data_IF_329775521159
#
_entry.id   IF_329775521159
#
_cell.length_a   1.000
_cell.length_b   1.000
_cell.length_c   1.000
_cell.angle_alpha   90.00
_cell.angle_beta   90.00
_cell.angle_gamma   90.00
#
_symmetry.space_group_name_H-M   'P 1'
#
loop_
_entity.id
_entity.type
_entity.pdbx_description
1 polymer ?
#
# COMPACT_ATOMS: atom_id res chain seq x y z
N UNK A 1 3.22 -9.09 -24.19
CA UNK A 1 3.89 -8.51 -25.26
C UNK A 1 4.36 -10.20 -25.64
N UNK A 2 3.18 -10.85 -26.19
CA UNK A 2 3.50 -12.27 -26.72
C UNK A 2 4.72 -12.41 -27.94
N UNK A 3 5.62 -13.14 -27.53
CA UNK A 3 6.35 -13.96 -28.78
C UNK A 3 5.82 -14.61 -29.47
N UNK A 4 5.44 -14.42 -30.74
CA UNK A 4 4.82 -16.05 -31.10
C UNK A 4 6.58 -16.40 -32.04
N UNK A 5 7.06 -16.76 -31.51
CA UNK A 5 8.40 -17.70 -33.03
C UNK A 5 8.86 -18.37 -32.12
N UNK A 6 8.79 -20.34 -31.88
CA UNK A 6 9.56 -21.03 -31.63
C UNK A 6 11.05 -20.76 -32.57
N UNK A 7 12.77 -20.71 -31.77
CA UNK A 7 13.30 -21.18 -32.38
C UNK A 7 13.34 -22.67 -33.67
N UNK A 8 13.52 -21.98 -34.58
CA UNK A 8 14.60 -23.28 -35.91
C UNK A 8 15.56 -22.15 -36.21
N UNK A 9 17.23 -22.80 -35.62
CA UNK A 9 18.22 -23.01 -36.65
C UNK A 9 18.70 -21.50 -36.77
N UNK A 10 19.67 -21.12 -36.14
CA UNK A 10 20.67 -19.94 -36.09
C UNK A 10 21.39 -19.93 -37.96
N UNK A 11 21.00 -18.82 -38.37
CA UNK A 11 21.86 -18.35 -39.69
C UNK A 11 22.31 -16.97 -39.23
N UNK A 12 23.55 -16.68 -39.66
CA UNK A 12 24.02 -15.44 -39.33
C UNK A 12 24.14 -14.48 -40.53
N UNK A 13 23.92 -13.19 -39.46
CA UNK A 13 24.23 -11.77 -40.11
C UNK A 13 23.27 -11.41 -41.39
N UNK A 14 22.02 -10.87 -41.17
CA UNK A 14 21.56 -9.71 -41.55
C UNK A 14 21.26 -8.30 -40.62
N UNK A 15 21.58 -7.44 -40.75
CA UNK A 15 20.66 -6.41 -39.75
C UNK A 15 19.41 -6.80 -39.71
N UNK A 16 18.59 -7.67 -38.96
CA UNK A 16 17.27 -7.63 -38.83
C UNK A 16 16.69 -6.34 -38.08
N UNK A 17 16.07 -5.65 -39.39
CA UNK A 17 15.25 -5.06 -38.51
C UNK A 17 13.97 -5.62 -38.05
N UNK A 18 13.93 -5.95 -37.08
CA UNK A 18 12.28 -6.36 -36.01
C UNK A 18 11.85 -5.40 -36.53
N UNK A 19 10.95 -5.26 -36.86
CA UNK A 19 9.81 -4.41 -37.27
C UNK A 19 8.95 -4.47 -36.45
N UNK A 20 8.85 -4.05 -34.55
CA UNK A 20 8.02 -3.72 -33.74
C UNK A 20 6.83 -3.11 -34.42
N UNK A 21 5.60 -4.11 -34.04
CA UNK A 21 4.47 -2.78 -34.22
C UNK A 21 2.87 -3.76 -33.62
N UNK A 22 1.97 -3.16 -33.84
CA UNK A 22 0.24 -3.81 -33.22
C UNK A 22 0.08 -4.96 -34.84
N UNK A 23 -0.58 -5.72 -33.98
CA UNK A 23 -1.13 -6.97 -33.79
C UNK A 23 -2.38 -6.66 -35.05
N UNK A 24 -2.52 -6.68 -36.25
CA UNK A 24 -3.58 -6.68 -36.98
C UNK A 24 -4.66 -6.98 -36.99
N UNK A 25 -4.87 -8.08 -36.14
CA UNK A 25 -5.76 -8.73 -35.81
C UNK A 25 -6.46 -8.73 -34.79
N UNK A 26 -5.75 -7.55 -34.04
CA UNK A 26 -6.47 -7.28 -32.78
C UNK A 26 -7.76 -6.58 -32.64
N UNK A 27 -8.63 -6.94 -31.72
CA UNK A 27 -9.84 -6.45 -31.85
C UNK A 27 -10.25 -5.04 -31.21
N UNK A 28 -8.86 -4.46 -30.78
CA UNK A 28 -8.58 -3.37 -30.10
C UNK A 28 -8.53 -2.44 -31.36
N UNK A 29 -9.44 -1.76 -31.71
CA UNK A 29 -9.24 -0.77 -32.95
C UNK A 29 -8.60 0.53 -32.81
N UNK A 30 -8.75 0.92 -31.11
CA UNK A 30 -8.34 2.23 -30.44
C UNK A 30 -6.66 1.99 -31.18
N UNK A 31 -6.28 0.76 -30.37
CA UNK A 31 -4.74 0.39 -30.35
C UNK A 31 -4.08 0.69 -31.44
N UNK A 32 -4.91 -0.22 -32.66
CA UNK A 32 -4.61 -0.17 -33.87
C UNK A 32 -4.10 1.12 -34.57
N UNK A 33 -5.33 1.96 -34.64
CA UNK A 33 -5.55 3.74 -35.16
C UNK A 33 -4.26 4.18 -34.50
N UNK A 34 -3.91 4.22 -33.36
CA UNK A 34 -3.43 4.90 -32.74
C UNK A 34 -1.54 4.58 -33.04
N UNK A 35 -1.04 3.29 -33.18
CA UNK A 35 0.07 2.96 -33.98
C UNK A 35 0.03 3.23 -35.11
N UNK A 36 -1.55 3.74 -35.84
CA UNK A 36 -1.50 3.88 -37.41
C UNK A 36 -0.64 5.65 -37.25
N UNK A 37 -1.73 6.53 -36.32
CA UNK A 37 -1.66 7.92 -36.39
C UNK A 37 0.08 8.68 -35.86
N UNK A 38 0.41 7.79 -34.76
CA UNK A 38 1.67 8.20 -34.09
C UNK A 38 3.09 7.35 -35.16
N UNK A 39 2.77 6.39 -36.05
CA UNK A 39 3.87 5.81 -36.77
C UNK A 39 4.02 6.62 -37.85
N UNK A 40 5.46 7.28 -37.89
CA UNK A 40 5.81 8.39 -39.54
C UNK A 40 5.53 7.24 -40.57
N UNK A 41 5.07 7.85 -41.55
CA UNK A 41 4.43 6.73 -42.80
C UNK A 41 5.15 6.30 -43.32
N UNK A 42 6.94 6.49 -43.65
CA UNK A 42 7.59 5.91 -44.72
C UNK A 42 7.89 4.25 -43.29
N UNK A 43 7.33 4.31 -41.71
CA UNK A 43 8.01 3.23 -41.14
C UNK A 43 6.95 2.45 -41.50
N UNK A 44 5.74 3.39 -41.20
CA UNK A 44 4.73 2.46 -41.10
C UNK A 44 4.39 1.67 -42.66
N UNK A 45 4.68 1.88 -43.69
CA UNK A 45 4.63 1.50 -45.35
C UNK A 45 5.61 0.36 -45.08
N UNK A 46 7.19 0.39 -44.38
CA UNK A 46 7.68 -0.63 -44.65
C UNK A 46 7.05 -1.84 -44.18
N UNK A 47 6.92 -1.75 -42.52
CA UNK A 47 6.31 -2.49 -41.48
C UNK A 47 5.10 -3.11 -42.27
N UNK A 48 4.12 -2.32 -42.70
CA UNK A 48 2.81 -2.81 -43.73
C UNK A 48 3.16 -3.79 -44.76
N UNK A 49 4.01 -3.49 -45.75
CA UNK A 49 4.57 -4.59 -46.78
C UNK A 49 5.28 -5.61 -46.03
N UNK A 50 6.11 -5.32 -45.29
CA UNK A 50 6.80 -6.95 -44.69
C UNK A 50 5.83 -7.58 -43.92
N UNK A 51 4.91 -7.09 -42.93
CA UNK A 51 3.77 -8.23 -42.05
C UNK A 51 3.11 -8.82 -43.58
N UNK A 52 3.45 -7.79 -44.83
CA UNK A 52 2.45 -8.79 -46.26
C UNK A 52 2.87 -9.82 -46.53
N UNK A 53 4.41 -9.28 -46.48
CA UNK A 53 5.29 -10.74 -46.78
C UNK A 53 5.44 -11.42 -46.25
N UNK A 54 5.46 -11.51 -45.16
CA UNK A 54 5.24 -12.47 -44.03
C UNK A 54 3.78 -13.44 -43.74
N UNK A 55 2.44 -13.21 -44.55
CA UNK A 55 1.58 -13.80 -44.61
C UNK A 55 0.67 -13.64 -43.80
N UNK A 56 1.04 -12.08 -42.55
CA UNK A 56 -0.06 -11.67 -42.13
C UNK A 56 -1.00 -10.66 -42.47
N UNK A 57 -2.42 -11.69 -42.07
CA UNK A 57 -3.91 -10.71 -42.32
C UNK A 57 -4.36 -9.53 -41.85
N UNK A 58 -4.68 -8.90 -42.46
CA UNK A 58 -5.36 -7.48 -42.27
C UNK A 58 -6.53 -7.41 -42.28
N UNK A 59 -7.36 -6.52 -41.09
CA UNK A 59 -8.93 -6.62 -41.33
C UNK A 59 -9.18 -5.15 -42.31
N UNK A 60 -10.47 -5.19 -42.97
CA UNK A 60 -10.33 -3.86 -44.41
C UNK A 60 -10.00 -2.84 -43.91
N UNK A 61 -10.62 -2.25 -42.43
CA UNK A 61 -10.71 -0.90 -42.15
C UNK A 61 -9.32 -0.31 -41.68
N UNK A 62 -8.60 -1.40 -41.11
CA UNK A 62 -6.98 -1.10 -40.79
C UNK A 62 -6.32 -1.19 -42.03
N UNK A 63 -6.33 -2.40 -42.94
CA UNK A 63 -5.39 -1.27 -44.30
C UNK A 63 -6.10 -0.01 -45.07
N UNK A 64 -7.17 0.54 -44.90
CA UNK A 64 -7.29 1.28 -45.15
C UNK A 64 -6.70 2.58 -44.32
N UNK A 65 -6.97 2.60 -43.02
CA UNK A 65 -5.72 3.57 -42.08
C UNK A 65 -4.74 4.02 -42.82
N UNK A 66 -3.87 2.46 -42.92
CA UNK A 66 -2.44 2.05 -43.01
C UNK A 66 -2.45 3.23 -44.56
N UNK A 67 -3.11 2.71 -45.16
CA UNK A 67 -3.27 3.21 -47.14
C UNK A 67 -3.27 4.85 -47.26
N UNK A 68 -4.04 5.52 -46.53
CA UNK A 68 -4.04 6.76 -45.68
C UNK A 68 -2.92 7.57 -45.51
N UNK A 69 -2.79 6.86 -44.43
CA UNK A 69 -1.68 7.45 -43.57
C UNK A 69 -0.03 7.70 -44.73
N UNK A 70 0.19 5.99 -45.58
CA UNK A 70 0.94 5.75 -46.14
C UNK A 70 1.04 6.82 -47.85
N UNK A 71 0.15 7.60 -48.08
CA UNK A 71 -0.62 8.14 -48.88
C UNK A 71 -0.35 9.66 -49.07
N UNK A 72 -1.04 10.27 -47.65
CA UNK A 72 -1.33 11.51 -47.19
C UNK A 72 -0.06 12.01 -46.39
N UNK A 73 0.31 11.03 -45.56
CA UNK A 73 0.54 11.31 -44.14
C UNK A 73 0.07 11.70 -43.10
N UNK A 74 -1.53 11.31 -43.47
CA UNK A 74 -1.98 12.17 -42.25
C UNK A 74 -3.21 10.91 -41.95
N UNK A 75 -2.97 10.81 -40.72
CA UNK A 75 -4.40 9.73 -40.23
C UNK A 75 -4.89 10.14 -38.58
N UNK A 76 -6.08 10.42 -38.60
CA UNK A 76 -6.56 10.68 -37.39
C UNK A 76 -7.22 9.83 -36.17
N UNK A 77 -6.88 8.88 -35.17
CA UNK A 77 -7.90 8.11 -34.62
C UNK A 77 -8.86 8.61 -34.52
N UNK A 78 -10.09 7.94 -35.02
CA UNK A 78 -11.38 8.50 -34.57
C UNK A 78 -11.93 8.28 -33.09
N UNK A 79 -10.93 7.26 -32.35
CA UNK A 79 -11.55 7.09 -30.93
C UNK A 79 -10.13 7.98 -30.26
N UNK A 80 -10.94 8.29 -29.22
CA UNK A 80 -10.21 8.84 -27.89
C UNK A 80 -10.07 7.76 -26.69
N UNK A 81 -8.70 7.65 -25.90
CA UNK A 81 -8.41 7.17 -24.84
C UNK A 81 -9.36 8.06 -23.71
N UNK A 82 -9.64 7.84 -22.53
CA UNK A 82 -10.27 6.06 -22.41
C UNK A 82 -11.82 5.93 -22.92
N UNK A 83 -12.64 7.02 -23.34
CA UNK A 83 -13.68 6.66 -24.15
C UNK A 83 -14.10 5.79 -24.28
N UNK A 84 -12.79 5.09 -25.76
CA UNK A 84 -13.21 3.81 -26.41
C UNK A 84 -14.01 2.55 -25.40
N UNK A 85 -13.42 2.49 -24.54
CA UNK A 85 -13.67 1.71 -23.84
C UNK A 85 -14.47 1.91 -22.99
N UNK A 86 -15.71 3.21 -22.87
CA UNK A 86 -16.20 3.55 -21.78
C UNK A 86 -15.94 4.14 -20.52
N UNK A 87 -14.36 4.14 -20.30
CA UNK A 87 -14.24 3.77 -19.24
C UNK A 87 -14.02 2.79 -18.40
N UNK A 88 -14.63 1.68 -18.49
CA UNK A 88 -14.58 0.65 -18.30
C UNK A 88 -13.54 -0.28 -18.54
N UNK A 89 -12.70 -0.93 -17.41
CA UNK A 89 -11.64 -1.65 -17.73
C UNK A 89 -12.20 -3.16 -16.14
N UNK A 90 -11.59 -4.04 -16.64
CA UNK A 90 -11.33 -5.17 -15.68
C UNK A 90 -10.66 -4.99 -14.59
N UNK A 91 -9.50 -3.92 -14.45
CA UNK A 91 -8.55 -3.64 -13.55
C UNK A 91 -7.80 -2.69 -14.00
N UNK A 92 -6.91 -1.97 -13.47
CA UNK A 92 -5.48 -0.92 -13.59
C UNK A 92 -4.38 -0.91 -13.08
N UNK A 93 -3.73 -2.05 -13.33
CA UNK A 93 -2.72 -2.19 -12.39
C UNK A 93 -1.39 -0.75 -12.51
N UNK A 94 -1.23 -0.17 -11.59
CA UNK A 94 -0.33 1.04 -10.95
C UNK A 94 0.64 0.78 -10.68
N UNK A 95 2.10 1.47 -10.68
CA UNK A 95 3.42 1.38 -9.92
C UNK A 95 3.93 2.99 -9.53
N UNK A 96 4.24 3.44 -9.01
CA UNK A 96 4.55 4.68 -8.85
C UNK A 96 6.26 4.62 -8.70
N UNK A 97 7.13 5.59 -9.18
CA UNK A 97 8.44 5.86 -9.05
C UNK A 97 8.23 7.33 -8.41
N UNK A 98 9.24 8.00 -7.07
CA UNK A 98 9.44 8.84 -6.05
C UNK A 98 10.84 9.49 -6.14
N UNK A 99 11.00 10.60 -6.45
CA UNK A 99 12.14 11.67 -6.44
C UNK A 99 12.89 11.39 -5.13
N UNK A 100 12.66 11.02 -3.71
CA UNK A 100 13.30 11.08 -3.02
C UNK A 100 11.96 9.97 -1.48
N UNK A 101 12.51 10.22 -0.56
CA UNK A 101 11.78 9.26 0.67
C UNK A 101 10.57 9.82 0.97
N UNK A 102 10.25 11.59 0.82
CA UNK A 102 8.75 11.86 0.79
C UNK A 102 7.76 11.94 -0.37
N UNK A 103 7.01 10.95 0.26
CA UNK A 103 5.33 10.34 -0.82
C UNK A 103 4.89 11.52 -1.46
N UNK A 104 5.27 12.69 -1.20
CA UNK A 104 4.64 13.81 -2.37
C UNK A 104 5.84 14.10 -2.98
N UNK A 105 6.68 13.33 -3.36
CA UNK A 105 7.60 13.46 -4.36
C UNK A 105 7.88 12.15 -5.53
N UNK A 106 6.45 12.46 -5.78
CA UNK A 106 6.15 11.22 -6.92
C UNK A 106 6.68 11.70 -8.27
N UNK A 107 7.25 11.38 -9.35
CA UNK A 107 7.33 11.46 -10.29
C UNK A 107 7.30 10.88 -11.82
N UNK A 108 6.97 9.89 -11.68
CA UNK A 108 6.08 8.96 -12.27
C UNK A 108 5.51 7.96 -12.03
N UNK A 109 4.50 7.52 -12.93
CA UNK A 109 3.10 7.27 -12.69
C UNK A 109 3.17 6.19 -14.06
N UNK A 110 3.33 4.63 -13.84
CA UNK A 110 3.06 3.57 -14.59
C UNK A 110 1.47 3.06 -14.90
N UNK A 111 1.24 3.05 -15.82
CA UNK A 111 -0.34 2.47 -15.99
C UNK A 111 -0.77 1.40 -16.84
N UNK A 112 -1.29 -0.17 -16.77
CA UNK A 112 -1.66 -0.89 -17.41
C UNK A 112 -3.09 -0.87 -17.38
N UNK A 113 -3.85 -1.20 -18.60
CA UNK A 113 -5.43 -1.40 -18.34
C UNK A 113 -5.60 -2.51 -18.70
N UNK A 114 -6.10 -3.16 -18.57
CA UNK A 114 -6.62 -4.84 -18.66
C UNK A 114 -8.16 -4.68 -18.56
N UNK A 115 -8.63 -5.31 -19.77
CA UNK A 115 -10.02 -5.68 -20.52
C UNK A 115 -10.17 -6.46 -21.52
N UNK A 116 -10.96 -7.74 -20.78
CA UNK A 116 -11.24 -8.95 -21.54
C UNK A 116 -9.94 -10.08 -21.31
N UNK A 117 -9.59 -9.69 -20.22
CA UNK A 117 -8.22 -10.82 -19.70
C UNK A 117 -7.05 -10.15 -20.58
N UNK A 118 -6.87 -9.26 -21.41
CA UNK A 118 -5.55 -8.65 -22.42
C UNK A 118 -5.36 -6.90 -22.14
N UNK A 119 -4.35 -6.83 -22.12
CA UNK A 119 -3.77 -5.41 -22.03
C UNK A 119 -4.49 -4.71 -22.95
N UNK A 120 -5.50 -3.82 -22.50
CA UNK A 120 -6.35 -3.02 -23.66
C UNK A 120 -5.08 -1.41 -23.89
N UNK A 121 -4.77 -1.17 -22.97
CA UNK A 121 -3.46 0.10 -22.80
C UNK A 121 -2.63 -0.16 -22.14
N UNK A 122 -1.19 0.32 -22.43
CA UNK A 122 -0.17 0.90 -21.12
C UNK A 122 0.45 2.22 -21.72
N UNK A 123 0.61 2.92 -20.33
CA UNK A 123 1.12 4.09 -20.84
C UNK A 123 2.16 4.38 -19.51
N UNK A 124 3.37 5.24 -19.14
CA UNK A 124 3.13 6.45 -18.05
C UNK A 124 3.27 7.64 -17.82
N UNK A 125 2.96 8.06 -17.42
CA UNK A 125 3.48 9.48 -16.91
C UNK A 125 4.18 10.37 -16.19
N UNK A 126 5.19 11.00 -16.73
CA UNK A 126 5.70 11.58 -15.75
C UNK A 126 4.81 12.77 -14.79
N UNK A 127 5.19 12.96 -13.42
CA UNK A 127 4.75 13.76 -12.66
C UNK A 127 6.03 14.69 -12.43
N UNK A 128 5.58 16.06 -12.45
CA UNK A 128 6.00 17.49 -11.66
C UNK A 128 6.09 17.38 -9.98
N UNK A 129 7.37 16.54 -9.55
CA UNK A 129 6.76 16.98 -7.97
C UNK A 129 6.80 18.40 -7.81
N UNK A 130 6.11 18.89 -6.24
CA UNK A 130 5.99 20.05 -5.90
C UNK A 130 7.49 20.66 -5.49
N UNK A 131 7.65 22.04 -5.78
CA UNK A 131 9.29 22.88 -5.78
C UNK A 131 9.69 22.35 -4.73
N UNK A 132 9.49 22.05 -3.14
CA UNK A 132 10.45 22.12 -2.48
C UNK A 132 11.22 20.23 -2.52
N UNK A 133 10.44 19.45 -3.48
CA UNK A 133 10.92 18.30 -3.19
C UNK A 133 12.30 18.37 -3.74
N UNK A 134 13.41 17.54 -4.03
CA UNK A 134 14.64 17.31 -4.08
C UNK A 134 14.59 16.32 -4.83
N UNK A 135 15.21 15.49 -6.12
CA UNK A 135 15.81 14.40 -6.60
C UNK A 135 16.78 13.71 -5.82
N UNK A 136 16.65 12.44 -5.14
CA UNK A 136 17.92 12.11 -5.21
C UNK A 136 18.79 11.14 -5.57
N UNK A 137 19.84 11.32 -5.32
CA UNK A 137 21.07 10.65 -6.36
C UNK A 137 20.85 8.98 -6.52
N UNK A 138 19.99 8.36 -5.24
CA UNK A 138 19.62 7.00 -4.74
C UNK A 138 18.47 6.74 -5.89
N UNK A 139 17.49 7.80 -5.45
CA UNK A 139 16.35 7.02 -6.56
C UNK A 139 16.67 7.33 -7.94
N UNK A 140 17.22 8.55 -8.31
CA UNK A 140 18.22 8.70 -9.77
C UNK A 140 18.44 7.42 -10.48
N UNK A 141 19.65 6.74 -9.59
CA UNK A 141 19.77 5.22 -9.46
C UNK A 141 19.58 3.85 -9.63
N UNK A 142 18.22 4.17 -9.55
CA UNK A 142 17.53 3.00 -9.57
C UNK A 142 16.34 2.91 -10.75
N UNK A 143 15.59 4.38 -10.93
CA UNK A 143 14.55 4.70 -12.02
C UNK A 143 15.35 5.45 -13.45
N UNK A 144 16.06 6.05 -13.20
CA UNK A 144 16.74 6.93 -14.26
C UNK A 144 16.43 8.40 -14.19
N UNK A 145 15.21 8.76 -13.74
CA UNK A 145 14.13 9.52 -14.01
C UNK A 145 14.85 10.96 -12.83
N UNK A 146 14.97 12.10 -13.55
CA UNK A 146 16.23 13.38 -13.45
C UNK A 146 14.90 14.20 -12.86
N UNK A 147 15.32 15.44 -12.40
CA UNK A 147 14.58 16.71 -12.78
C UNK A 147 14.61 17.25 -13.87
N UNK A 148 14.94 17.05 -14.88
CA UNK A 148 15.21 17.51 -16.36
C UNK A 148 14.20 17.10 -16.74
N UNK A 149 13.67 15.77 -16.83
CA UNK A 149 12.53 15.05 -17.38
C UNK A 149 11.47 14.96 -17.34
N UNK A 150 11.34 16.02 -16.01
CA UNK A 150 9.75 16.34 -15.37
C UNK A 150 9.82 17.88 -15.17
N UNK A 151 10.65 18.35 -16.26
CA UNK A 151 10.72 19.81 -15.78
C UNK A 151 8.95 20.38 -16.89
N UNK A 152 8.69 19.75 -17.39
CA UNK A 152 7.68 20.15 -18.61
C UNK A 152 6.19 18.87 -17.84
N UNK A 153 6.25 18.14 -16.82
CA UNK A 153 5.42 17.63 -16.77
C UNK A 153 4.32 18.46 -15.83
N UNK A 154 2.70 17.21 -15.95
CA UNK A 154 2.18 17.88 -15.12
C UNK A 154 2.10 17.84 -13.38
N UNK A 155 1.82 18.71 -12.50
CA UNK A 155 1.64 18.77 -11.99
C UNK A 155 0.57 17.23 -11.23
N UNK A 156 0.71 16.71 -10.01
CA UNK A 156 -0.29 15.38 -9.39
C UNK A 156 -1.90 15.57 -9.87
N UNK A 157 -2.20 17.00 -9.28
CA UNK A 157 -3.42 17.90 -9.25
C UNK A 157 -4.37 17.88 -10.56
N UNK A 158 -2.97 18.31 -11.55
CA UNK A 158 -3.44 18.49 -13.09
C UNK A 158 -3.44 16.77 -14.01
N UNK A 159 -2.45 16.20 -13.36
CA UNK A 159 -3.13 14.90 -14.06
C UNK A 159 -4.01 13.98 -13.37
N UNK A 160 -4.60 14.33 -11.98
CA UNK A 160 -5.49 13.82 -11.41
C UNK A 160 -6.90 14.51 -11.96
N UNK A 161 -7.14 15.31 -12.26
CA UNK A 161 -8.25 16.10 -13.02
C UNK A 161 -8.41 16.02 -14.78
N UNK A 162 -6.95 15.92 -15.31
CA UNK A 162 -6.89 16.15 -16.51
C UNK A 162 -6.98 14.11 -16.62
N UNK A 163 -6.74 13.25 -16.65
CA UNK A 163 -6.67 12.03 -16.99
C UNK A 163 -7.54 11.11 -15.53
N UNK A 164 -6.79 10.90 -14.44
CA UNK A 164 -6.71 10.03 -13.79
C UNK A 164 -7.84 9.88 -13.11
N UNK A 165 -8.92 11.01 -13.07
CA UNK A 165 -10.06 10.60 -12.30
C UNK A 165 -11.37 10.08 -12.97
N UNK A 166 -11.06 9.99 -14.34
CA UNK A 166 -11.80 9.45 -16.07
C UNK A 166 -11.81 8.03 -15.18
N UNK A 167 -11.01 7.39 -14.22
CA UNK A 167 -10.89 6.14 -14.68
C UNK A 167 -10.69 5.11 -13.35
N UNK A 168 -9.84 6.15 -12.53
CA UNK A 168 -9.83 5.46 -11.21
C UNK A 168 -10.59 5.11 -10.03
N UNK A 169 -12.15 6.12 -10.43
CA UNK A 169 -12.88 5.65 -9.62
C UNK A 169 -13.87 4.71 -9.85
N UNK A 170 -13.70 4.29 -11.03
CA UNK A 170 -14.82 3.43 -11.91
C UNK A 170 -14.38 1.83 -11.81
N UNK A 171 -12.80 1.43 -11.59
CA UNK A 171 -12.10 0.27 -11.85
C UNK A 171 -10.97 -0.27 -10.56
N UNK A 172 -11.43 -1.13 -10.46
CA UNK A 172 -10.09 -2.08 -9.81
C UNK A 172 -9.11 -1.51 -9.80
N UNK A 173 -8.21 -0.56 -8.89
CA UNK A 173 -7.00 -0.45 -9.52
C UNK A 173 -5.97 -1.52 -8.63
N UNK A 174 -5.10 -2.20 -8.96
CA UNK A 174 -3.66 -2.80 -8.71
C UNK A 174 -2.68 -2.54 -8.59
N UNK A 175 -2.29 -3.22 -7.16
CA UNK A 175 -0.93 -2.48 -6.59
C UNK A 175 -0.53 -3.92 -6.23
N UNK A 176 0.83 -3.93 -6.39
CA UNK A 176 1.54 -4.77 -5.79
C UNK A 176 2.99 -4.08 -4.26
N UNK A 177 2.17 -4.27 -3.42
CA UNK A 177 2.68 -3.90 -2.01
C UNK A 177 1.98 -2.58 -1.77
N UNK A 178 0.39 -2.70 -1.61
CA UNK A 178 -0.32 -1.42 -2.06
C UNK A 178 0.05 -0.60 -0.98
N UNK A 179 0.56 -0.66 0.11
CA UNK A 179 1.05 0.11 1.54
C UNK A 179 2.19 0.96 0.63
N UNK A 180 2.85 1.15 -0.30
CA UNK A 180 3.59 1.57 -0.70
C UNK A 180 3.36 2.59 -1.77
N UNK A 181 2.33 2.60 -2.43
CA UNK A 181 1.51 3.34 -3.35
C UNK A 181 0.13 4.07 -2.65
N UNK A 182 -0.31 3.71 -1.52
CA UNK A 182 -1.22 4.13 -1.22
C UNK A 182 -1.00 5.05 -0.25
N UNK A 183 0.35 4.94 0.40
CA UNK A 183 1.22 6.08 0.66
C UNK A 183 1.14 7.11 -0.08
N UNK A 184 2.04 7.01 -1.16
CA UNK A 184 1.94 8.02 -2.50
C UNK A 184 0.50 8.99 -2.25
N UNK A 185 -0.63 7.95 -2.68
CA UNK A 185 -1.71 8.20 -3.57
C UNK A 185 -2.14 9.28 -1.85
N UNK A 186 -2.13 9.04 -0.56
CA UNK A 186 -2.82 9.92 0.44
C UNK A 186 -1.83 10.87 0.44
N UNK A 187 -0.49 10.90 0.39
CA UNK A 187 -0.09 11.96 1.07
C UNK A 187 0.27 13.05 -0.58
N UNK A 188 -0.37 12.92 -1.75
CA UNK A 188 -0.60 13.81 -2.69
C UNK A 188 -2.10 14.25 -2.50
N UNK A 189 -3.18 13.12 -2.55
CA UNK A 189 -4.79 13.70 -2.05
C UNK A 189 -4.38 15.15 -0.98
N UNK A 190 -3.80 14.75 0.43
CA UNK A 190 -3.45 15.62 1.01
C UNK A 190 -2.79 16.39 0.70
N UNK A 191 -1.73 16.67 -0.02
CA UNK A 191 -1.07 18.14 -0.43
C UNK A 191 -1.45 18.88 -1.23
N UNK A 192 -2.28 18.15 -2.51
CA UNK A 192 -3.26 19.04 -3.21
C UNK A 192 -4.33 19.56 -2.78
N UNK A 193 -5.04 19.02 -1.99
CA UNK A 193 -6.55 18.99 -1.28
C UNK A 193 -7.98 18.51 -2.52
N UNK A 194 -7.23 16.95 -3.23
CA UNK A 194 -7.74 16.28 -3.66
C UNK A 194 -8.92 15.88 -3.53
N UNK A 195 -10.34 15.81 -3.77
CA UNK A 195 -11.57 15.40 -2.83
C UNK A 195 -12.09 14.64 -3.88
N UNK A 196 -12.91 13.80 -3.42
CA UNK A 196 -14.63 13.04 -3.90
C UNK A 196 -13.76 11.96 -4.62
N UNK A 197 -12.38 11.24 -4.38
CA UNK A 197 -12.10 9.57 -4.21
C UNK A 197 -12.82 8.88 -4.27
N UNK A 198 -13.11 7.67 -4.75
CA UNK A 198 -13.03 6.37 -4.02
C UNK A 198 -12.53 5.52 -4.52
N UNK A 199 -11.11 4.96 -4.93
CA UNK A 199 -10.07 4.43 -5.02
C UNK A 199 -10.73 2.59 -4.55
N UNK A 200 -11.47 1.75 -5.53
CA UNK A 200 -11.34 0.26 -5.05
C UNK A 200 -9.91 -0.29 -5.38
N UNK A 201 -9.57 -1.21 -4.41
CA UNK A 201 -8.20 -1.73 -4.60
C UNK A 201 -8.10 -3.02 -4.40
N UNK A 202 -7.11 -3.75 -4.99
CA UNK A 202 -6.26 -5.00 -4.57
C UNK A 202 -4.89 -4.96 -4.49
N UNK A 203 -4.36 -5.57 -3.56
CA UNK A 203 -2.80 -5.83 -3.30
C UNK A 203 -2.26 -7.48 -3.73
N UNK A 204 -1.50 -6.99 -4.91
CA UNK A 204 -0.84 -8.69 -5.27
C UNK A 204 -0.36 -9.39 -4.23
N UNK A 205 0.54 -9.08 -3.33
CA UNK A 205 0.94 -9.43 -2.20
C UNK A 205 0.32 -10.57 -1.05
N UNK A 206 -0.77 -9.41 -1.00
CA UNK A 206 -1.97 -10.45 0.24
C UNK A 206 -2.32 -11.36 -0.79
N UNK A 207 -2.76 -11.32 -2.21
CA UNK A 207 -2.92 -12.83 -2.87
C UNK A 207 -2.06 -13.62 -2.70
N UNK A 208 -0.86 -13.54 -3.28
CA UNK A 208 0.27 -14.61 -3.03
C UNK A 208 0.47 -14.50 -1.62
N UNK A 209 0.09 -14.27 -0.46
CA UNK A 209 -0.19 -14.84 0.84
C UNK A 209 -1.12 -15.55 0.94
N UNK A 210 -2.53 -15.39 0.48
CA UNK A 210 -2.96 -16.63 0.61
C UNK A 210 -3.18 -17.75 -0.32
N UNK A 211 -2.49 -17.72 -1.59
CA UNK A 211 -2.57 -18.59 -2.57
C UNK A 211 -1.03 -19.59 -1.80
N UNK A 212 -0.33 -18.62 -1.03
CA UNK A 212 0.95 -19.93 -1.03
C UNK A 212 2.13 -19.17 -1.34
N UNK A 213 2.23 -18.17 -2.97
CA UNK A 213 2.90 -18.04 -3.37
C UNK A 213 3.95 -16.78 -2.17
N UNK A 214 5.35 -16.85 -3.08
CA UNK A 214 6.18 -15.92 -2.83
C UNK A 214 5.70 -14.72 -2.59
N UNK A 215 6.38 -13.45 -2.01
CA UNK A 215 5.47 -12.06 -1.98
C UNK A 215 6.59 -11.41 -3.10
N UNK A 216 7.82 -11.53 -3.06
CA UNK A 216 8.52 -10.44 -4.25
C UNK A 216 7.85 -10.32 -5.36
N UNK A 217 7.62 -9.23 -6.42
CA UNK A 217 7.07 -9.50 -7.67
C UNK A 217 7.82 -9.90 -8.75
N UNK A 218 9.39 -9.69 -8.28
CA UNK A 218 10.07 -10.40 -8.92
C UNK A 218 10.60 -11.93 -8.89
N UNK A 219 9.83 -12.94 -7.77
CA UNK A 219 9.94 -14.31 -7.19
C UNK A 219 8.95 -14.62 -7.82
N UNK A 220 7.50 -13.96 -8.06
CA UNK A 220 6.28 -14.39 -8.86
C UNK A 220 6.78 -14.25 -10.41
N UNK A 221 6.84 -12.95 -11.02
CA UNK A 221 7.49 -13.16 -12.10
C UNK A 221 8.14 -13.96 -12.97
N UNK A 222 9.71 -14.37 -12.06
CA UNK A 222 10.39 -16.13 -12.56
C UNK A 222 9.33 -17.19 -12.42
N UNK A 223 8.20 -17.43 -11.49
CA UNK A 223 7.51 -18.41 -11.52
C UNK A 223 6.42 -18.46 -12.35
N UNK A 224 5.76 -17.20 -12.68
CA UNK A 224 4.92 -17.18 -13.56
C UNK A 224 5.49 -17.38 -14.91
N UNK A 225 6.49 -17.31 -15.02
CA UNK A 225 7.10 -17.57 -16.64
C UNK A 225 6.94 -16.32 -16.95
N UNK A 226 6.50 -14.59 -16.42
CA UNK A 226 6.45 -13.19 -16.90
C UNK A 226 8.00 -12.59 -17.60
N UNK A 227 8.26 -12.53 -18.38
CA UNK A 227 9.54 -11.69 -18.50
C UNK A 227 9.44 -10.06 -18.10
N UNK A 228 10.15 -9.50 -17.26
CA UNK A 228 10.32 -9.28 -16.34
C UNK A 228 11.95 -8.37 -16.48
N UNK A 229 11.87 -7.35 -17.67
CA UNK A 229 13.14 -6.56 -17.71
C UNK A 229 13.43 -5.06 -17.31
N UNK A 230 14.12 -4.34 -17.23
CA UNK A 230 14.26 -3.04 -17.05
C UNK A 230 13.44 -2.64 -15.90
N UNK A 231 13.83 -3.30 -14.60
CA UNK A 231 13.01 -3.29 -13.18
C UNK A 231 12.86 -1.94 -12.76
N UNK A 232 12.25 -1.03 -12.46
CA UNK A 232 11.69 0.34 -11.61
C UNK A 232 11.99 0.86 -13.26
N UNK A 233 11.14 0.62 -14.01
CA UNK A 233 10.30 1.30 -15.04
C UNK A 233 9.12 1.52 -14.87
N UNK A 234 8.24 2.13 -14.04
CA UNK A 234 7.07 2.73 -13.97
C UNK A 234 5.92 1.71 -14.84
N UNK A 235 5.88 1.94 -15.92
CA UNK A 235 4.73 1.36 -17.05
C UNK A 235 5.35 -0.07 -17.09
N UNK A 236 6.43 -0.76 -16.99
CA UNK A 236 7.22 -2.40 -16.94
C UNK A 236 6.32 -2.79 -15.59
N UNK A 237 6.91 -1.85 -14.33
CA UNK A 237 6.53 -2.30 -12.87
C UNK A 237 5.10 -2.53 -12.81
N UNK A 238 3.85 -1.82 -13.77
CA UNK A 238 2.61 -1.83 -13.40
C UNK A 238 2.48 -2.94 -14.54
N UNK A 239 2.58 -3.31 -15.46
CA UNK A 239 2.78 -4.47 -16.76
C UNK A 239 3.02 -5.63 -15.78
N UNK A 240 4.03 -5.97 -14.81
CA UNK A 240 4.33 -7.30 -14.22
C UNK A 240 3.66 -7.47 -13.27
N UNK A 241 3.12 -6.35 -12.41
CA UNK A 241 1.88 -6.37 -11.88
C UNK A 241 0.08 -6.70 -12.00
N UNK A 242 -0.06 -6.48 -13.20
CA UNK A 242 -1.12 -6.50 -13.47
C UNK A 242 -1.09 -8.22 -14.24
N UNK A 243 -0.06 -8.96 -14.63
CA UNK A 243 0.31 -10.14 -15.02
C UNK A 243 0.36 -11.05 -13.84
N UNK A 244 0.91 -10.86 -13.10
CA UNK A 244 1.03 -11.54 -11.82
C UNK A 244 -0.32 -11.29 -11.17
N UNK A 245 -1.50 -10.25 -11.25
CA UNK A 245 -2.59 -10.50 -10.77
C UNK A 245 -3.63 -11.18 -11.35
N UNK A 246 -3.76 -11.05 -12.71
CA UNK A 246 -4.12 -11.75 -13.35
C UNK A 246 -3.57 -14.09 -12.71
N UNK A 247 -2.69 -14.43 -13.07
CA UNK A 247 -2.30 -15.93 -12.20
C UNK A 247 -2.33 -15.71 -11.02
N UNK A 248 -2.71 -15.06 -10.04
CA UNK A 248 -3.07 -15.02 -8.58
C UNK A 248 -4.50 -15.43 -8.38
N UNK A 249 -5.04 -14.62 -9.11
CA UNK A 249 -6.70 -13.91 -8.98
C UNK A 249 -7.46 -15.66 -9.78
N UNK A 250 -6.42 -16.13 -10.69
CA UNK A 250 -6.89 -17.78 -11.28
C UNK A 250 -6.73 -18.73 -10.37
N UNK A 251 -5.34 -18.80 -9.37
CA UNK A 251 -5.10 -19.81 -8.21
C UNK A 251 -6.18 -19.35 -6.94
N UNK A 252 -6.86 -17.78 -6.84
CA UNK A 252 -7.91 -17.82 -5.63
C UNK A 252 -9.32 -16.50 -6.10
N UNK A 253 -9.60 -17.85 -6.80
CA UNK A 253 -11.54 -17.36 -7.40
C UNK A 253 -12.27 -16.23 -6.53
N UNK A 254 -12.35 -16.45 -5.19
CA UNK A 254 -12.35 -15.10 -4.54
C UNK A 254 -11.59 -14.16 -3.92
N UNK A 255 -10.87 -14.01 -5.03
CA UNK A 255 -10.34 -12.24 -4.72
C UNK A 255 -10.81 -11.21 -4.32
N UNK A 256 -12.44 -10.99 -5.26
CA UNK A 256 -13.26 -10.19 -4.67
C UNK A 256 -13.42 -9.64 -3.80
N UNK A 257 -13.57 -10.72 -2.30
CA UNK A 257 -13.45 -10.82 -0.83
C UNK A 257 -12.57 -9.91 -0.36
N UNK A 258 -11.18 -9.60 -0.99
CA UNK A 258 -10.16 -9.06 -0.48
C UNK A 258 -9.99 -7.24 -1.21
N UNK A 259 -11.01 -6.95 -2.42
CA UNK A 259 -10.85 -5.59 -2.62
C UNK A 259 -11.27 -5.05 -1.17
N UNK A 260 -10.31 -3.41 -1.39
CA UNK A 260 -10.72 -2.47 -0.38
C UNK A 260 -11.27 -1.36 -1.13
N UNK A 261 -11.62 -0.74 -0.32
CA UNK A 261 -11.50 1.30 -0.43
C UNK A 261 -10.29 1.68 0.36
N UNK A 262 -10.54 2.74 -0.65
CA UNK A 262 -10.00 4.08 -0.38
C UNK A 262 -10.67 5.37 -0.84
N UNK A 263 -10.90 5.85 0.70
CA UNK A 263 -12.05 6.69 0.32
C UNK A 263 -11.59 8.29 1.32
N UNK A 264 -12.21 9.02 1.49
CA UNK A 264 -11.85 10.62 2.41
C UNK A 264 -12.28 10.24 3.58
N UNK A 265 -13.67 9.58 3.60
CA UNK A 265 -14.65 9.01 4.84
C UNK A 265 -13.51 7.91 5.97
N UNK A 266 -12.59 6.88 5.13
CA UNK A 266 -12.30 6.14 5.61
C UNK A 266 -10.75 6.58 6.38
N UNK A 267 -10.20 7.52 5.49
CA UNK A 267 -9.10 8.78 6.19
C UNK A 267 -9.52 9.38 7.20
N UNK A 268 -10.51 10.15 7.28
CA UNK A 268 -11.38 10.40 8.59
C UNK A 268 -11.66 9.51 9.37
N UNK A 269 -12.32 8.07 9.64
CA UNK A 269 -12.65 7.71 10.10
C UNK A 269 -11.29 6.92 10.76
N UNK A 270 -10.26 7.14 10.54
CA UNK A 270 -8.53 6.37 10.83
C UNK A 270 -8.37 7.71 11.39
N UNK A 271 -8.32 8.83 11.03
CA UNK A 271 -8.05 10.10 12.00
C UNK A 271 -8.96 10.09 13.53
N UNK A 272 -10.37 9.94 13.44
CA UNK A 272 -11.29 10.07 14.43
C UNK A 272 -10.55 8.81 15.24
N UNK A 273 -10.55 7.68 15.02
CA UNK A 273 -10.07 6.33 15.92
C UNK A 273 -8.55 6.78 16.51
N UNK A 274 -7.46 7.45 15.60
CA UNK A 274 -6.38 8.02 16.44
C UNK A 274 -6.31 8.84 17.60
N UNK A 275 -7.18 9.71 17.14
CA UNK A 275 -7.65 10.99 18.23
C UNK A 275 -8.06 10.04 19.33
N UNK A 276 -9.06 9.69 19.16
CA UNK A 276 -10.07 8.57 20.29
C UNK A 276 -8.98 7.68 21.24
N UNK A 277 -8.26 6.80 20.48
CA UNK A 277 -6.49 6.24 21.26
C UNK A 277 -5.58 7.16 22.26
N UNK A 278 -5.65 8.12 21.81
CA UNK A 278 -4.58 8.42 21.89
C UNK A 278 -5.43 9.44 23.44
N UNK A 279 -6.90 9.98 23.16
CA UNK A 279 -7.46 10.59 24.53
C UNK A 279 -7.58 9.26 25.36
N UNK A 280 -8.11 8.57 25.57
CA UNK A 280 -7.71 7.21 26.10
C UNK A 280 -6.53 7.44 26.92
N UNK A 281 -5.58 6.99 25.94
CA UNK A 281 -4.30 6.91 26.97
C UNK A 281 -3.72 8.45 27.77
N UNK A 282 -4.63 9.51 27.58
CA UNK A 282 -3.96 10.48 28.49
C UNK A 282 -4.94 10.34 29.44
N UNK A 283 -6.37 10.17 29.78
CA UNK A 283 -7.10 9.88 30.38
C UNK A 283 -6.69 8.82 31.32
N UNK A 284 -6.21 7.10 30.81
CA UNK A 284 -5.61 6.32 31.33
C UNK A 284 -4.34 6.99 33.03
N UNK A 285 -3.53 7.59 32.09
CA UNK A 285 -2.35 8.56 32.47
C UNK A 285 -2.67 9.21 34.24
N UNK A 286 -3.84 10.46 33.56
CA UNK A 286 -4.77 10.95 34.78
C UNK A 286 -5.07 10.13 35.53
N UNK A 287 -5.94 9.06 35.75
CA UNK A 287 -6.06 8.06 36.13
C UNK A 287 -4.95 7.30 37.31
N UNK A 288 -4.33 6.89 36.67
CA UNK A 288 -2.76 6.59 37.37
C UNK A 288 -2.60 7.28 38.38
N UNK A 289 -2.18 8.72 37.99
CA UNK A 289 -1.91 10.15 38.63
C UNK A 289 -2.92 10.03 39.70
N UNK A 290 -4.23 10.11 39.28
CA UNK A 290 -5.04 10.39 40.66
C UNK A 290 -5.34 9.46 41.47
N UNK A 291 -5.04 8.21 40.70
CA UNK A 291 -5.00 7.03 42.01
C UNK A 291 -3.71 6.23 42.69
N UNK A 292 -2.28 7.20 42.76
CA UNK A 292 -0.69 6.96 43.45
C UNK A 292 -1.09 7.26 44.22
N UNK A 293 -0.12 6.88 45.15
CA UNK A 293 0.74 7.26 46.69
C UNK A 293 1.28 7.84 46.35
N UNK A 294 1.60 9.04 47.24
CA UNK A 294 3.07 9.66 47.95
C UNK A 294 3.91 8.27 48.77
N UNK A 295 5.05 8.89 48.97
CA UNK A 295 6.32 7.96 49.30
C UNK A 295 5.69 7.62 50.95
N UNK A 296 5.11 8.62 51.81
CA UNK A 296 4.90 8.51 52.91
C UNK A 296 3.36 7.74 53.18
N UNK A 297 2.62 7.84 52.39
CA UNK A 297 1.47 6.63 52.11
C UNK A 297 1.78 5.35 51.95
N UNK A 298 2.78 5.08 51.11
CA UNK A 298 3.21 3.90 50.62
C UNK A 298 4.23 2.88 51.88
N UNK A 299 4.64 3.92 52.48
CA UNK A 299 5.52 3.25 53.55
C UNK A 299 4.73 2.99 54.55
N UNK A 300 3.37 3.27 54.77
CA UNK A 300 2.24 2.77 55.89
C UNK A 300 1.94 1.71 55.24
N UNK A 301 1.73 1.06 53.80
CA UNK A 301 1.13 -0.09 53.46
C UNK A 301 1.62 -1.00 54.21
N UNK A 302 0.95 -2.08 54.98
CA UNK A 302 0.50 -3.01 55.47
C UNK A 302 -0.13 -4.16 54.63
N UNK A 303 0.86 -5.37 54.07
CA UNK A 303 0.51 -6.35 53.43
C UNK A 303 -0.25 -6.93 53.55
N UNK A 304 -0.36 -7.63 55.14
CA UNK A 304 -1.11 -8.39 55.28
C UNK A 304 -3.18 -8.04 54.70
N UNK A 305 -3.53 -9.22 54.46
CA UNK A 305 -5.16 -9.09 54.04
C UNK A 305 -4.92 -8.29 52.93
N UNK A 306 -4.36 -7.84 52.38
CA UNK A 306 -4.45 -6.79 50.87
C UNK A 306 -4.20 -7.47 49.67
N UNK A 307 -5.02 -6.97 48.76
CA UNK A 307 -5.39 -7.61 47.49
C UNK A 307 -4.45 -6.80 46.69
N UNK A 308 -3.52 -7.71 45.74
CA UNK A 308 -3.13 -7.14 45.09
C UNK A 308 -2.87 -8.05 43.81
N UNK A 309 -2.82 -6.90 42.22
CA UNK A 309 -2.76 -7.35 41.08
C UNK A 309 -1.18 -6.65 40.04
N UNK A 310 -0.83 -7.44 39.01
CA UNK A 310 0.24 -7.03 38.49
C UNK A 310 -0.40 -6.57 37.35
N UNK A 311 -0.27 -5.83 36.46
CA UNK A 311 -0.28 -5.60 35.22
C UNK A 311 0.79 -4.63 34.15
N UNK A 312 1.32 -5.04 33.24
CA UNK A 312 2.59 -4.62 32.70
C UNK A 312 3.78 -5.44 32.48
N UNK A 313 5.01 -4.74 32.26
CA UNK A 313 6.30 -5.08 32.11
C UNK A 313 6.65 -5.07 33.58
N UNK A 314 7.11 -5.88 34.93
CA UNK A 314 7.73 -5.31 35.77
C UNK A 314 9.31 -5.52 35.83
N UNK A 315 9.89 -4.72 37.02
CA UNK A 315 11.51 -4.29 36.81
C UNK A 315 12.00 -5.91 37.70
N UNK A 316 10.93 -6.36 38.61
CA UNK A 316 11.05 -7.43 39.58
C UNK A 316 10.52 -8.86 38.60
N UNK A 317 11.32 -9.65 38.38
CA UNK A 317 10.55 -11.29 37.91
C UNK A 317 9.35 -11.23 38.76
N UNK A 318 8.30 -11.56 37.77
CA UNK A 318 6.77 -11.51 38.40
C UNK A 318 6.36 -12.50 39.24
N UNK A 319 7.35 -13.70 38.97
CA UNK A 319 6.50 -14.65 40.64
C UNK A 319 7.59 -14.27 41.66
N UNK A 320 8.61 -13.73 41.67
CA UNK A 320 9.55 -12.85 42.79
C UNK A 320 8.47 -11.99 43.17
N UNK A 321 8.16 -11.26 43.16
CA UNK A 321 7.29 -10.14 43.02
C UNK A 321 6.21 -11.13 43.89
N UNK A 322 5.43 -11.68 43.58
CA UNK A 322 3.92 -12.09 44.09
C UNK A 322 4.41 -13.00 45.38
N UNK A 323 5.30 -13.65 45.44
CA UNK A 323 6.14 -14.55 46.43
C UNK A 323 6.18 -13.36 47.38
N UNK A 324 6.66 -12.48 47.24
CA UNK A 324 7.29 -11.14 47.99
C UNK A 324 5.70 -10.80 48.75
N UNK A 325 4.53 -10.19 47.81
CA UNK A 325 3.62 -10.15 48.23
C UNK A 325 2.69 -11.22 49.66
N UNK A 326 3.03 -12.55 48.96
CA UNK A 326 2.23 -13.35 49.29
C UNK A 326 2.77 -13.53 51.20
N UNK A 327 4.55 -13.68 51.07
CA UNK A 327 4.99 -14.21 52.03
C UNK A 327 4.82 -13.06 53.19
N UNK A 328 4.34 -11.62 53.20
CA UNK A 328 4.34 -10.67 54.07
C UNK A 328 2.64 -10.73 54.53
N UNK A 329 1.67 -11.50 53.79
CA UNK A 329 0.40 -12.04 54.18
C UNK A 329 -0.66 -11.67 53.12
N UNK A 330 0.02 -10.58 51.78
CA UNK A 330 -0.49 -10.49 50.58
C UNK A 330 -1.50 -11.67 49.61
N UNK A 331 -2.43 -11.20 49.27
CA UNK A 331 -3.33 -11.84 48.35
C UNK A 331 -3.34 -11.73 46.93
N UNK A 332 -2.61 -12.45 46.05
CA UNK A 332 -2.42 -11.71 44.37
C UNK A 332 -3.92 -12.07 43.98
N UNK A 333 -4.41 -11.85 43.39
CA UNK A 333 -5.68 -11.65 42.18
C UNK A 333 -5.51 -11.68 41.02
N UNK A 334 -6.31 -12.57 40.17
CA UNK A 334 -6.45 -12.90 38.59
C UNK A 334 -7.17 -12.13 37.36
N UNK A 335 -7.53 -11.23 38.42
CA UNK A 335 -8.19 -9.91 37.84
C UNK A 335 -9.11 -8.64 38.71
N UNK A 336 -9.02 -7.64 37.97
CA UNK A 336 -9.65 -6.32 38.50
C UNK A 336 -11.19 -6.75 39.05
N UNK A 337 -11.12 -6.43 39.93
CA UNK A 337 -12.82 -6.60 40.91
C UNK A 337 -12.76 -6.33 42.03
N UNK A 338 -14.04 -5.66 42.88
CA UNK A 338 -14.67 -4.66 44.00
C UNK A 338 -13.84 -4.78 45.13
N UNK A 339 -12.91 -6.51 45.37
CA UNK A 339 -11.89 -7.06 46.27
C UNK A 339 -10.77 -6.69 46.33
N UNK A 340 -10.45 -5.46 45.41
CA UNK A 340 -8.77 -5.28 44.86
C UNK A 340 -8.38 -4.12 46.19
N UNK A 341 -7.28 -4.25 46.11
CA UNK A 341 -6.66 -3.16 47.09
C UNK A 341 -5.87 -2.46 45.98
N UNK A 342 -4.65 -2.82 45.71
CA UNK A 342 -3.94 -2.22 44.70
C UNK A 342 -3.54 -2.96 43.43
N UNK A 343 -3.01 -2.01 42.55
CA UNK A 343 -3.05 -2.83 41.34
C UNK A 343 -0.91 -1.90 40.81
N UNK A 344 -0.48 -3.06 40.99
CA UNK A 344 0.57 -2.57 40.71
C UNK A 344 0.92 -2.67 38.97
N UNK A 345 1.68 -1.53 38.58
CA UNK A 345 1.69 -1.52 37.10
C UNK A 345 3.15 -1.31 36.56
N UNK A 346 3.30 -1.68 35.53
CA UNK A 346 4.66 -1.41 34.90
C UNK A 346 4.58 -1.14 33.19
N UNK A 347 5.52 -1.24 32.91
CA UNK A 347 5.86 -0.74 31.17
C UNK A 347 4.18 -1.34 30.28
N UNK A 348 3.74 -0.47 29.41
CA UNK A 348 3.11 -1.47 28.94
C UNK A 348 1.74 -2.00 29.83
N UNK A 349 1.14 -1.31 30.57
CA UNK A 349 0.25 -1.81 31.06
C UNK A 349 -1.12 -1.62 30.64
N UNK A 350 -1.90 -2.81 30.77
CA UNK A 350 -3.25 -2.34 30.14
C UNK A 350 -3.98 -1.74 30.51
N UNK A 351 -4.35 -1.01 29.36
CA UNK A 351 -5.61 0.68 29.83
C UNK A 351 -6.70 -0.12 30.04
N UNK A 352 -7.24 -0.86 29.67
CA UNK A 352 -8.79 -1.08 30.10
C UNK A 352 -8.86 -1.97 31.75
N UNK A 353 -7.39 -2.23 32.36
CA UNK A 353 -7.44 -2.66 33.58
C UNK A 353 -7.32 -0.97 34.37
N UNK A 354 -7.04 -0.05 33.85
CA UNK A 354 -6.91 1.20 34.57
C UNK A 354 -8.12 1.50 34.35
N UNK A 355 -9.01 1.72 33.21
CA UNK A 355 -10.26 2.21 33.13
C UNK A 355 -11.23 0.92 33.97
N UNK A 356 -10.63 0.33 34.48
CA UNK A 356 -12.01 -0.71 35.19
C UNK A 356 -11.22 -0.27 37.08
N UNK A 357 -10.53 0.21 36.97
CA UNK A 357 -9.77 0.58 38.42
C UNK A 357 -11.09 1.99 38.55
N UNK A 358 -10.36 3.05 37.81
CA UNK A 358 -11.96 3.99 37.62
C UNK A 358 -13.05 3.65 37.67
N UNK A 359 -13.55 2.86 37.18
CA UNK A 359 -14.98 2.57 37.12
C UNK A 359 -15.54 2.02 38.72
N UNK A 360 -14.49 1.25 39.25
CA UNK A 360 -14.81 1.03 40.39
C UNK A 360 -14.47 1.74 41.24
N UNK A 361 -13.78 2.49 41.70
CA UNK A 361 -13.67 3.68 42.73
C UNK A 361 -14.41 4.83 42.15
N UNK A 362 -14.66 5.15 40.90
CA UNK A 362 -16.14 5.88 41.14
C UNK A 362 -17.46 5.62 41.42
N UNK A 363 -17.87 4.19 40.87
CA UNK A 363 -19.34 3.53 40.85
C UNK A 363 -19.63 3.17 42.19
N UNK A 364 -18.64 2.13 42.26
CA UNK A 364 -18.33 1.63 43.41
C UNK A 364 -18.22 2.12 44.77
N UNK A 365 -17.50 3.16 45.03
CA UNK A 365 -16.87 3.81 45.84
C UNK A 365 -15.93 2.43 46.92
N UNK A 366 -14.93 1.95 45.74
CA UNK A 366 -13.96 1.26 45.82
C UNK A 366 -12.82 2.05 46.31
N UNK A 367 -11.70 1.83 47.17
CA UNK A 367 -10.76 2.82 47.15
C UNK A 367 -9.26 2.13 46.60
N UNK A 368 -9.46 1.90 45.28
CA UNK A 368 -8.04 0.91 44.95
C UNK A 368 -6.98 1.90 44.43
N UNK A 369 -5.76 1.47 45.02
CA UNK A 369 -4.63 2.55 44.72
C UNK A 369 -3.89 1.58 43.53
N UNK A 370 -2.98 2.45 42.71
CA UNK A 370 -2.17 1.99 41.89
C UNK A 370 -0.80 2.56 42.32
N UNK A 371 0.06 1.51 42.08
CA UNK A 371 1.45 1.51 42.45
C UNK A 371 2.25 0.98 41.37
N UNK A 372 3.25 2.30 40.97
CA UNK A 372 4.24 2.07 40.08
C UNK A 372 5.60 0.87 40.12
N UNK A 373 6.11 0.22 38.94
CA UNK A 373 7.31 0.07 39.55
C UNK A 373 8.02 0.50 40.12
N UNK A 374 8.56 1.92 40.64
CA UNK A 374 9.53 2.17 41.79
C UNK A 374 8.84 2.33 42.95
N UNK A 375 7.25 2.76 42.68
CA UNK A 375 6.61 2.61 44.21
C UNK A 375 6.75 1.36 44.84
N UNK A 376 6.85 0.27 43.49
CA UNK A 376 6.18 -1.43 44.53
C UNK A 376 7.77 -1.11 44.81
N UNK A 377 9.26 -1.02 44.16
CA UNK A 377 10.29 -1.43 44.72
C UNK A 377 10.75 -0.38 46.56
N UNK A 378 10.06 1.04 46.47
CA UNK A 378 10.21 1.55 47.38
C UNK A 378 9.31 0.51 48.75
N UNK A 379 8.25 -0.03 48.43
CA UNK A 379 7.15 -0.79 49.30
C UNK A 379 8.63 -2.11 49.60
N UNK A 380 8.68 -2.74 49.33
CA UNK A 380 10.02 -3.64 48.94
C UNK A 380 10.59 -3.37 50.40
N UNK A 381 11.99 -1.87 49.90
CA UNK A 381 12.71 -1.83 50.55
C UNK A 381 12.16 -1.43 52.53
N UNK A 382 10.96 -0.77 52.42
CA UNK A 382 10.19 -0.20 53.65
C UNK A 382 9.15 -1.13 54.63
N UNK A 383 9.36 -2.47 53.52
CA UNK A 383 8.70 -3.89 54.22
C UNK A 383 9.65 -4.36 55.32
N UNK A 384 9.38 -4.43 56.62
CA UNK A 384 10.43 -4.76 57.03
C UNK A 384 10.39 -6.21 57.37
N UNK A 385 11.88 -7.14 56.56
CA UNK A 385 11.94 -8.48 57.13
C UNK A 385 11.99 -8.97 57.84
N UNK A 386 10.33 -9.87 58.17
CA UNK A 386 10.73 -10.92 58.74
C UNK A 386 11.44 -11.85 58.94
N UNK A 387 12.99 -11.70 59.16
CA UNK A 387 13.66 -12.79 59.75
C UNK A 387 12.92 -13.68 60.85
N UNK A 388 12.51 -14.94 59.99
CA UNK A 388 11.86 -16.28 60.94
C UNK A 388 12.91 -16.17 61.78
#
# INVERSE_FOLDING_TARGET
MFSWFKKKEKIENSIEISVSGINPQTENEFLFYNFVEMTFAPHLKKWYEKSKSNGIEFKPQYEQAIKQKTSTSEFKNPHSFPEYFNNQFDHIAIDFETANQNRISACALGLVFIKNDRIAYQTSYHIKPPKSEKFSSRNIGIHGITAEDVDYAMTFDELWESELSKYFNQNLIIFHNASMDLSVLKNLFQHYSISDYKIEYLDTMRLAEKTGNPKKISELADKFEIEYIDKHNPEIDAKVCAYVFGELAELYPDYKSLIRTLSEKEIQEKITRIKETAEIKNQNLDYVQAYSLDKGEIEKIELKDKAFIFTGEITTDRNIAKEFIEKNGGIIKSGISSKLDFVIIGADFGWSKIQKVHELNEKKNCKIKILTNSDFEHLKKNTPHNTV
#
